data_IF_721149957922
#
_entry.id   IF_721149957922
#
_cell.length_a   1.000
_cell.length_b   1.000
_cell.length_c   1.000
_cell.angle_alpha   90.00
_cell.angle_beta   90.00
_cell.angle_gamma   90.00
#
_symmetry.space_group_name_H-M   'P 1'
#
loop_
_entity.id
_entity.type
_entity.pdbx_description
1 polymer ?
#
# COMPACT_ATOMS: atom_id res chain seq x y z
N UNK A 1 8.11 -13.02 10.72
CA UNK A 1 10.02 -12.42 10.83
C UNK A 1 9.53 -10.96 10.21
N UNK A 2 8.66 -10.77 9.15
CA UNK A 2 8.12 -9.53 8.66
C UNK A 2 7.81 -8.79 9.57
N UNK A 3 6.82 -9.16 10.19
CA UNK A 3 6.74 -7.87 11.48
C UNK A 3 7.74 -7.77 12.71
N UNK A 4 8.67 -8.45 12.41
CA UNK A 4 10.15 -8.07 13.81
C UNK A 4 10.72 -6.97 12.35
N UNK A 5 11.10 -7.29 11.46
CA UNK A 5 11.23 -6.54 10.76
C UNK A 5 10.93 -5.10 10.38
N UNK A 6 9.77 -4.96 10.55
CA UNK A 6 8.81 -3.84 10.25
C UNK A 6 9.11 -2.59 11.72
N UNK A 7 8.67 -3.34 12.57
CA UNK A 7 9.04 -2.90 13.81
C UNK A 7 10.43 -2.35 14.00
N UNK A 8 11.56 -2.53 13.28
CA UNK A 8 12.70 -2.13 13.64
C UNK A 8 12.89 -0.87 12.78
N UNK A 9 12.12 -0.43 11.79
CA UNK A 9 11.65 1.07 11.24
C UNK A 9 10.71 1.43 11.77
N UNK A 10 9.94 1.26 12.16
CA UNK A 10 8.92 1.85 13.23
C UNK A 10 9.04 2.40 14.39
N UNK A 11 10.75 2.89 14.42
CA UNK A 11 11.36 4.21 15.24
C UNK A 11 10.09 5.27 15.84
N UNK A 12 8.76 5.11 15.96
CA UNK A 12 8.01 6.26 16.35
C UNK A 12 7.36 7.42 15.49
N UNK A 13 8.44 7.45 14.24
CA UNK A 13 8.21 8.61 13.27
C UNK A 13 7.15 7.86 12.32
N UNK A 14 5.61 9.06 12.57
CA UNK A 14 4.43 9.15 11.39
C UNK A 14 5.28 8.97 9.91
N UNK A 15 5.02 8.49 9.12
CA UNK A 15 5.44 9.05 7.80
C UNK A 15 4.30 9.54 7.15
N UNK A 16 5.19 11.10 6.70
CA UNK A 16 3.88 12.14 6.74
C UNK A 16 3.73 12.31 4.94
N UNK A 17 4.16 11.34 4.14
CA UNK A 17 3.91 11.17 3.24
C UNK A 17 2.20 10.45 2.33
N UNK A 18 1.81 10.43 1.74
CA UNK A 18 0.71 9.41 0.91
C UNK A 18 1.13 8.32 0.34
N UNK A 19 0.41 7.15 1.30
CA UNK A 19 0.43 5.99 1.36
C UNK A 19 -0.39 5.23 0.48
N UNK A 20 -0.44 4.60 -0.97
CA UNK A 20 -1.30 4.14 -1.37
C UNK A 20 -1.02 2.31 -1.07
N UNK A 21 -1.87 2.04 -0.39
CA UNK A 21 -1.58 0.19 0.25
C UNK A 21 -2.81 -0.48 -0.74
N UNK A 22 -2.54 -1.19 -2.04
CA UNK A 22 -3.23 -1.81 -2.72
C UNK A 22 -3.22 -3.47 -2.05
N UNK A 23 -4.45 -4.13 -1.75
CA UNK A 23 -4.47 -5.71 -1.69
C UNK A 23 -5.50 -6.26 -2.22
N UNK A 24 -5.79 -7.40 -2.21
CA UNK A 24 -6.32 -8.89 -2.40
C UNK A 24 -7.72 -8.74 -1.63
N UNK A 25 -8.73 -9.13 -2.47
CA UNK A 25 -9.85 -8.99 -1.59
C UNK A 25 -10.07 -10.79 -0.62
N UNK A 26 -8.72 -11.74 -1.42
CA UNK A 26 -8.98 -13.46 -1.17
C UNK A 26 -8.30 -13.61 -0.67
N UNK A 27 -7.79 -12.28 -0.12
CA UNK A 27 -6.47 -12.69 1.00
C UNK A 27 -6.78 -12.95 2.14
N UNK A 28 -7.19 -13.79 2.55
CA UNK A 28 -8.24 -13.93 4.30
C UNK A 28 -7.50 -13.26 5.73
N UNK A 29 -5.96 -13.58 5.35
CA UNK A 29 -5.63 -13.22 6.90
C UNK A 29 -4.63 -12.21 6.81
N UNK A 30 -4.51 -11.89 5.81
CA UNK A 30 -2.85 -11.24 6.08
C UNK A 30 -3.04 -9.44 5.42
N UNK A 31 -4.09 -9.15 5.26
CA UNK A 31 -4.40 -8.19 5.19
C UNK A 31 -4.26 -6.78 6.64
N UNK A 32 -5.44 -7.63 7.41
CA UNK A 32 -5.87 -6.78 8.72
C UNK A 32 -4.88 -6.46 9.46
N UNK A 33 -4.31 -7.33 9.86
CA UNK A 33 -2.82 -7.10 10.66
C UNK A 33 -1.95 -6.10 10.47
N UNK A 34 -1.69 -5.70 9.10
CA UNK A 34 -0.94 -5.43 8.27
C UNK A 34 -1.49 -4.23 8.29
N UNK A 35 -2.34 -3.74 7.77
CA UNK A 35 -3.00 -2.29 7.56
C UNK A 35 -3.05 -1.22 8.22
N UNK A 36 -3.61 -2.14 9.84
CA UNK A 36 -4.11 -1.92 11.06
C UNK A 36 -2.60 -0.88 11.52
N UNK A 37 -1.37 -1.56 11.16
CA UNK A 37 -0.19 -0.92 12.00
C UNK A 37 0.27 -0.13 10.46
N UNK A 38 -0.06 -0.32 9.57
CA UNK A 38 0.09 1.04 8.58
C UNK A 38 -0.69 2.17 8.56
N UNK A 39 -2.14 2.14 8.85
CA UNK A 39 -2.70 3.18 9.57
C UNK A 39 -2.52 4.14 10.47
N UNK A 40 -1.70 3.67 11.58
CA UNK A 40 -1.14 4.14 12.78
C UNK A 40 0.30 4.72 11.93
N UNK A 41 1.06 4.20 11.25
CA UNK A 41 1.91 5.03 10.61
C UNK A 41 1.97 5.94 10.15
N UNK A 42 0.93 5.84 8.60
CA UNK A 42 0.67 6.35 7.95
C UNK A 42 -0.72 7.03 8.05
N UNK A 43 -0.98 8.89 7.98
CA UNK A 43 -2.46 8.97 8.94
C UNK A 43 -3.10 9.50 7.27
N UNK A 44 -2.18 9.13 6.07
CA UNK A 44 -2.38 9.88 4.69
C UNK A 44 -2.12 8.47 3.83
N UNK A 45 -3.02 7.55 4.43
CA UNK A 45 -3.09 6.08 4.00
C UNK A 45 -4.28 6.01 2.97
N UNK A 46 -3.83 5.40 1.65
CA UNK A 46 -5.73 5.56 0.75
C UNK A 46 -5.40 3.90 0.43
N UNK A 47 -6.32 3.24 1.14
CA UNK A 47 -6.64 1.66 0.88
C UNK A 47 -6.83 1.38 -0.77
N UNK A 48 -6.81 0.84 -1.56
CA UNK A 48 -7.31 0.05 -2.29
C UNK A 48 -7.79 -1.51 -2.44
N UNK A 49 -8.61 -2.21 -3.19
CA UNK A 49 -8.73 -3.18 -3.32
C UNK A 49 -8.93 -3.82 -4.74
N UNK A 50 -8.45 -5.12 -4.58
CA UNK A 50 -8.59 -5.28 -6.52
C UNK A 50 -8.70 -6.83 -5.81
N UNK A 51 -9.36 -7.81 -6.87
CA UNK A 51 -10.53 -8.38 -7.01
C UNK A 51 -9.36 -10.06 -7.34
N UNK A 52 -8.72 -10.16 -6.42
CA UNK A 52 -7.07 -11.17 -6.77
C UNK A 52 -7.28 -11.79 -5.28
N UNK A 53 -5.94 -12.82 -5.57
CA UNK A 53 -5.30 -13.37 -4.41
C UNK A 53 -3.82 -12.62 -4.24
N UNK A 54 -3.38 -12.45 -3.12
CA UNK A 54 -1.82 -12.22 -3.52
C UNK A 54 -0.98 -12.71 -4.24
N UNK A 55 -1.50 -14.07 -4.40
CA UNK A 55 -0.44 -14.63 -6.17
C UNK A 55 -0.81 -14.12 -7.12
N UNK A 56 -1.64 -13.98 -7.36
CA UNK A 56 -2.28 -13.43 -8.79
C UNK A 56 -2.42 -12.16 -8.88
N UNK A 57 -1.46 -11.20 -7.82
CA UNK A 57 -1.31 -9.31 -8.15
C UNK A 57 -0.65 -9.15 -9.08
N UNK A 58 0.29 -9.94 -9.61
CA UNK A 58 1.11 -9.02 -10.98
C UNK A 58 0.94 -10.25 -11.85
N UNK A 59 -0.10 -11.10 -11.99
CA UNK A 59 -0.77 -12.15 -13.07
C UNK A 59 -1.50 -11.29 -13.94
N UNK A 60 -1.78 -11.49 -14.85
CA UNK A 60 -2.71 -11.29 -15.58
C UNK A 60 -4.09 -11.86 -15.75
N UNK A 61 -5.34 -10.87 -15.08
CA UNK A 61 -5.41 -9.13 -15.60
C UNK A 61 -4.97 -8.74 -14.70
N UNK A 62 -5.20 -8.88 -13.42
CA UNK A 62 -4.60 -8.05 -12.38
C UNK A 62 -3.48 -7.08 -12.34
N UNK A 63 -2.56 -7.68 -13.14
CA UNK A 63 -1.31 -6.66 -13.16
C UNK A 63 -1.67 -5.27 -14.16
N UNK A 64 -2.90 -5.65 -14.62
CA UNK A 64 -3.32 -3.65 -15.56
C UNK A 64 -4.25 -3.12 -14.67
N UNK A 65 -4.57 -3.59 -13.81
CA UNK A 65 -5.37 -3.46 -12.87
C UNK A 65 -4.43 -2.66 -11.84
N UNK A 66 -3.80 -3.20 -11.52
CA UNK A 66 -2.72 -2.91 -10.18
C UNK A 66 -1.94 -1.15 -11.04
N UNK A 67 -1.64 -1.43 -12.44
CA UNK A 67 -0.94 -0.23 -12.92
C UNK A 67 -1.47 0.70 -13.50
N UNK A 68 -3.10 0.43 -13.61
CA UNK A 68 -4.00 1.82 -13.65
C UNK A 68 -4.31 2.56 -12.80
N UNK A 69 -4.14 1.97 -11.39
CA UNK A 69 -4.23 2.93 -10.00
C UNK A 69 -2.26 3.06 -9.78
N UNK A 70 -1.47 2.89 -9.72
CA UNK A 70 0.09 3.09 -9.99
C UNK A 70 0.50 4.60 -10.37
N UNK A 71 -0.16 4.15 -11.87
CA UNK A 71 0.40 5.21 -13.05
C UNK A 71 0.22 6.91 -12.69
N UNK A 72 -1.03 6.89 -12.28
CA UNK A 72 -1.65 8.58 -11.86
C UNK A 72 -0.53 8.82 -10.87
N UNK A 73 -0.09 8.39 -9.75
CA UNK A 73 0.71 8.52 -8.74
C UNK A 73 2.09 8.77 -8.83
N UNK A 74 2.88 7.90 -9.89
CA UNK A 74 4.06 8.17 -10.32
C UNK A 74 4.04 9.07 -11.03
N UNK A 75 3.29 9.06 -12.41
CA UNK A 75 3.35 9.78 -13.47
C UNK A 75 3.03 11.51 -13.29
N UNK A 76 3.08 11.98 -12.68
CA UNK A 76 2.53 13.71 -12.34
C UNK A 76 3.86 14.23 -11.74
N UNK A 77 5.08 14.63 -12.64
CA UNK A 77 6.32 15.09 -12.15
C UNK A 77 6.23 16.34 -11.13
N UNK A 78 4.94 16.58 -11.55
CA UNK A 78 4.88 18.15 -10.93
C UNK A 78 4.26 18.61 -10.03
N UNK A 79 4.27 16.97 -8.72
CA UNK A 79 3.85 17.61 -7.41
C UNK A 79 5.15 17.94 -6.11
N UNK A 80 5.67 19.30 -6.35
CA UNK A 80 6.34 20.22 -5.79
C UNK A 80 5.69 19.80 -4.02
N UNK A 81 6.03 19.91 -3.40
CA UNK A 81 5.46 19.70 -1.96
C UNK A 81 5.06 21.12 -1.42
N UNK A 82 3.76 21.73 -1.15
CA UNK A 82 3.16 23.08 -1.41
C UNK A 82 4.29 23.27 -0.02
N UNK A 83 4.90 24.16 -0.25
CA UNK A 83 5.67 25.08 1.11
C UNK A 83 4.35 26.26 1.24
#
# INVERSE_FOLDING_TARGET
>A
AFLRASRRYTSRAEYQGEVLFLQGTDSPYWGRNILEEWRRMAPNLVEERIDCTHREFLDEPHVGEVAKRLIPLIGSPDRRPAN
#
